data_IF_455381685875
#
_entry.id   IF_455381685875
#
_cell.length_a   1.000
_cell.length_b   1.000
_cell.length_c   1.000
_cell.angle_alpha   90.00
_cell.angle_beta   90.00
_cell.angle_gamma   90.00
#
_symmetry.space_group_name_H-M   'P 1'
#
loop_
_entity.id
_entity.type
_entity.pdbx_description
1 polymer ?
#
# COMPACT_ATOMS: atom_id res chain seq x y z
N UNK A 1 0.51 -15.67 11.88
CA UNK A 1 1.54 -14.83 11.32
C UNK A 1 2.03 -14.97 10.27
N UNK A 2 2.01 -16.76 9.76
CA UNK A 2 2.68 -16.75 8.28
C UNK A 2 2.16 -16.48 7.21
N UNK A 3 0.78 -16.29 7.08
CA UNK A 3 0.14 -15.31 6.33
C UNK A 3 0.18 -13.76 6.04
N UNK A 4 0.61 -13.24 7.17
CA UNK A 4 0.17 -11.60 7.35
C UNK A 4 1.29 -11.09 6.12
N UNK A 5 2.28 -11.14 6.40
CA UNK A 5 4.07 -10.72 5.90
C UNK A 5 3.15 -10.60 4.25
N UNK A 6 2.66 -12.33 3.71
CA UNK A 6 2.75 -11.91 2.24
C UNK A 6 1.38 -11.20 2.36
N UNK A 7 0.22 -11.14 2.83
CA UNK A 7 -0.92 -10.26 2.76
C UNK A 7 -0.42 -8.88 2.49
N UNK A 8 0.53 -8.07 3.60
CA UNK A 8 0.95 -7.15 3.98
C UNK A 8 2.14 -6.68 2.40
N UNK A 9 2.83 -7.82 1.99
CA UNK A 9 3.21 -7.50 0.29
C UNK A 9 2.46 -7.26 -0.71
N UNK A 10 1.38 -7.62 -0.98
CA UNK A 10 0.40 -7.57 -1.82
C UNK A 10 0.02 -6.12 -1.83
N UNK A 11 -0.47 -5.63 0.00
CA UNK A 11 -1.04 -4.32 0.16
C UNK A 11 -0.12 -3.43 -0.20
N UNK A 12 1.17 -3.19 -0.33
CA UNK A 12 2.79 -2.85 -0.82
C UNK A 12 2.45 -2.48 -2.46
N UNK A 13 2.26 -3.77 -2.86
CA UNK A 13 2.54 -3.86 -4.47
C UNK A 13 1.23 -3.25 -4.38
N UNK A 14 -0.08 -3.30 -4.04
CA UNK A 14 -1.57 -2.90 -4.86
C UNK A 14 -1.37 -1.19 -4.68
N UNK A 15 -0.65 -0.89 -3.28
CA UNK A 15 -1.15 0.77 -3.15
C UNK A 15 0.10 1.65 -4.17
N UNK A 16 1.75 0.93 -4.62
CA UNK A 16 2.08 1.38 -5.52
C UNK A 16 1.65 1.33 -7.03
N UNK A 17 0.60 0.43 -7.40
CA UNK A 17 0.26 0.32 -8.92
C UNK A 17 -1.07 1.35 -8.42
N UNK A 18 -1.96 1.66 -6.97
CA UNK A 18 -2.73 2.64 -7.41
C UNK A 18 -2.34 3.93 -7.84
N UNK A 19 -0.91 4.30 -7.18
CA UNK A 19 -0.25 5.45 -7.06
C UNK A 19 0.06 5.68 -9.04
N UNK A 20 0.87 4.48 -9.41
CA UNK A 20 1.69 4.77 -10.67
C UNK A 20 0.22 5.03 -11.89
N UNK A 21 -0.79 4.25 -11.28
CA UNK A 21 -2.39 4.47 -12.17
C UNK A 21 -2.39 6.03 -12.49
N UNK A 22 -2.68 6.08 -11.02
CA UNK A 22 -2.74 7.77 -11.22
C UNK A 22 -2.46 9.04 -11.66
N UNK A 23 -0.93 8.29 -11.80
CA UNK A 23 0.07 9.21 -12.32
C UNK A 23 0.43 8.98 -13.97
N UNK A 24 0.04 8.12 -14.69
CA UNK A 24 0.32 7.41 -15.54
C UNK A 24 -1.04 7.21 -16.06
N UNK A 25 -2.53 6.99 -15.96
CA UNK A 25 -3.50 6.74 -16.46
C UNK A 25 -4.46 7.60 -16.31
N UNK A 26 -4.83 8.75 -17.96
CA UNK A 26 -5.62 9.53 -17.52
C UNK A 26 -7.61 9.05 -17.00
N UNK A 27 -7.34 9.06 -15.57
CA UNK A 27 -8.54 8.80 -14.99
C UNK A 27 -9.38 10.35 -15.21
N UNK A 28 -10.68 9.52 -14.93
CA UNK A 28 -11.63 10.72 -14.36
C UNK A 28 -10.93 11.44 -12.74
N UNK A 29 -11.10 12.72 -12.83
CA UNK A 29 -10.48 13.72 -11.73
C UNK A 29 -11.08 12.82 -10.34
N UNK A 30 -11.93 12.57 -9.87
CA UNK A 30 -12.21 11.83 -8.64
C UNK A 30 -11.65 10.55 -8.29
N UNK A 31 -11.69 9.57 -9.28
CA UNK A 31 -10.53 8.27 -9.43
C UNK A 31 -9.15 8.68 -9.25
N UNK A 32 -8.33 9.75 -10.22
CA UNK A 32 -7.27 9.88 -9.99
C UNK A 32 -6.68 10.29 -8.67
N UNK A 33 -7.56 11.57 -7.98
CA UNK A 33 -7.82 11.60 -6.73
C UNK A 33 -7.59 10.77 -5.62
N UNK A 34 -8.55 9.76 -5.78
CA UNK A 34 -8.45 8.63 -5.32
C UNK A 34 -7.67 7.47 -5.28
N UNK A 35 -7.13 7.54 -6.22
CA UNK A 35 -5.66 6.18 -6.84
C UNK A 35 -4.30 7.24 -6.18
N UNK A 36 -4.18 8.76 -6.61
CA UNK A 36 -3.10 9.59 -5.82
C UNK A 36 -2.66 9.40 -4.68
N UNK A 37 -4.03 9.88 -3.70
CA UNK A 37 -4.07 9.61 -2.48
C UNK A 37 -4.31 8.47 -1.06
N UNK A 38 -5.10 7.70 -1.86
CA UNK A 38 -5.33 6.15 -1.47
C UNK A 38 -4.31 5.06 -1.64
N UNK A 39 -3.30 5.44 -2.94
CA UNK A 39 -2.15 4.19 -3.33
C UNK A 39 -1.35 4.50 -1.84
N UNK A 40 -0.50 5.70 -1.64
CA UNK A 40 0.43 6.45 -1.04
C UNK A 40 -0.40 5.79 0.34
N UNK A 41 -1.28 6.04 0.75
CA UNK A 41 -2.28 5.94 2.35
C UNK A 41 -1.75 4.22 2.27
N UNK A 42 -2.51 3.31 1.28
CA UNK A 42 -1.96 1.73 1.60
C UNK A 42 -0.70 1.42 1.80
N UNK A 43 0.23 2.00 0.84
CA UNK A 43 1.28 1.55 1.33
C UNK A 43 2.33 2.18 2.40
N UNK A 44 1.68 3.10 3.08
CA UNK A 44 2.22 3.27 4.54
C UNK A 44 1.47 2.80 5.13
N UNK A 45 0.09 2.43 5.64
CA UNK A 45 -0.39 1.59 6.50
C UNK A 45 0.14 -0.09 6.26
N UNK A 46 0.34 -0.58 5.25
CA UNK A 46 1.16 -1.79 4.53
C UNK A 46 2.07 -2.27 5.65
N UNK A 47 3.56 -0.38 5.05
CA UNK A 47 4.67 -0.87 5.36
C UNK A 47 4.96 -0.50 7.19
N UNK A 48 3.88 0.34 7.77
CA UNK A 48 4.08 0.64 9.40
C UNK A 48 3.32 -0.84 9.92
N UNK A 49 2.66 -1.60 9.29
CA UNK A 49 2.43 -3.26 10.25
C UNK A 49 3.52 -4.25 9.74
N UNK A 50 4.00 -3.59 8.69
CA UNK A 50 5.34 -5.01 8.58
C UNK A 50 6.62 -4.84 9.22
N UNK A 51 6.96 -3.30 9.78
CA UNK A 51 7.54 -3.23 10.76
C UNK A 51 6.93 -3.19 11.96
N UNK A 52 6.12 -3.37 12.81
CA UNK A 52 5.19 -3.31 13.57
C UNK A 52 5.77 -5.33 13.84
N UNK A 53 5.18 -5.84 13.18
CA UNK A 53 5.43 -7.71 13.45
C UNK A 53 6.65 -7.64 13.13
N UNK A 54 7.33 -6.77 12.63
CA UNK A 54 9.21 -7.43 12.46
C UNK A 54 9.63 -6.97 14.07
N UNK A 55 9.35 -5.72 14.61
CA UNK A 55 9.83 -5.46 16.15
C UNK A 55 9.26 -6.34 16.69
N UNK A 56 8.00 -6.66 16.89
CA UNK A 56 7.45 -7.68 17.86
C UNK A 56 7.80 -9.27 17.62
N UNK A 57 9.00 -9.87 16.75
CA UNK A 57 9.22 -10.76 16.50
C UNK A 57 11.03 -10.84 16.68
N UNK A 58 11.41 -9.55 16.93
CA UNK A 58 12.86 -9.50 17.67
C UNK A 58 13.35 -8.96 18.91
N UNK A 59 11.64 -9.07 19.96
CA UNK A 59 11.95 -8.74 21.42
C UNK A 59 11.03 -10.29 21.84
#
# INVERSE_FOLDING_TARGET
MRVLLPVLMIGLIVGNLFTILGLTTNLPSGLNRLFLFGGPALTILAAVSIVVIVLQRRR
#
